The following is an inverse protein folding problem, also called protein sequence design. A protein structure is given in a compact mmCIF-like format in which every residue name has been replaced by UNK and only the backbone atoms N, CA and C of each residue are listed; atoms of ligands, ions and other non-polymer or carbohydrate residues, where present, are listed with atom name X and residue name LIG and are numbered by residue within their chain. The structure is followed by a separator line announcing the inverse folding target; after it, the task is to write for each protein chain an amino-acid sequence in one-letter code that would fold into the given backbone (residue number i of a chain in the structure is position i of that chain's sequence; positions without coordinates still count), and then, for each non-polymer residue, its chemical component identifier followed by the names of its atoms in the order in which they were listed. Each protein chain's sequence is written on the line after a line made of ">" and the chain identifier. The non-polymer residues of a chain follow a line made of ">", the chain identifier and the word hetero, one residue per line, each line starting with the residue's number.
data_IF_456759455783
#
_entry.id   IF_456759455783
#
_cell.length_a   1.000
_cell.length_b   1.000
_cell.length_c   1.000
_cell.angle_alpha   90.00
_cell.angle_beta   90.00
_cell.angle_gamma   90.00
#
_symmetry.space_group_name_H-M   'P 1'
#
loop_
_entity.id
_entity.type
_entity.pdbx_description
1 polymer ?
#
# COMPACT_ATOMS: atom_id res chain seq x y z
N UNK A 1 19.64 13.33 -0.29
CA UNK A 1 19.81 12.26 -0.16
C UNK A 1 19.86 11.33 -1.90
N UNK A 2 21.10 10.88 -2.07
CA UNK A 2 20.59 10.06 -3.01
C UNK A 2 19.66 8.63 -2.93
N UNK A 3 18.93 9.09 -4.07
CA UNK A 3 18.12 7.65 -4.65
C UNK A 3 18.54 6.65 -5.26
N UNK A 4 18.90 5.33 -4.42
CA UNK A 4 19.29 4.13 -4.85
C UNK A 4 18.37 3.79 -5.42
N UNK A 5 17.98 3.56 -7.25
CA UNK A 5 16.90 3.19 -7.80
C UNK A 5 16.38 1.58 -7.37
N UNK A 6 15.29 0.79 -8.14
CA UNK A 6 15.11 -0.53 -7.39
C UNK A 6 14.32 -0.60 -6.31
N UNK A 7 13.82 0.86 -5.49
CA UNK A 7 12.64 1.04 -4.18
C UNK A 7 11.43 0.36 -4.88
N UNK A 8 11.44 -1.27 -3.89
CA UNK A 8 9.93 -1.29 -4.08
C UNK A 8 9.52 -0.73 -2.83
N UNK A 9 7.52 0.02 -3.15
CA UNK A 9 7.30 0.05 -2.37
C UNK A 9 5.30 -0.57 -2.23
N UNK A 10 4.85 -1.05 -1.27
CA UNK A 10 4.07 -1.43 -1.09
C UNK A 10 2.75 -0.59 -0.73
N UNK A 11 1.48 -0.26 -1.22
CA UNK A 11 0.60 0.85 -0.93
C UNK A 11 -0.53 -0.30 -0.51
N UNK A 12 -0.91 -0.52 0.48
CA UNK A 12 -2.07 -1.63 1.18
C UNK A 12 -3.03 -1.34 2.09
N UNK A 13 -4.06 -1.68 1.89
CA UNK A 13 -5.23 -1.46 2.21
C UNK A 13 -6.02 -2.79 2.36
N UNK A 14 -6.81 -3.45 3.45
CA UNK A 14 -7.46 -5.08 3.70
C UNK A 14 -8.15 -4.82 4.73
N UNK A 15 -9.42 -5.75 4.65
CA UNK A 15 -10.69 -5.69 5.23
C UNK A 15 -10.21 -6.85 5.92
N UNK A 16 -10.76 -6.59 7.04
CA UNK A 16 -10.90 -7.49 8.73
C UNK A 16 -10.36 -9.30 8.27
N UNK A 17 -11.20 -9.66 7.79
CA UNK A 17 -11.36 -11.23 7.65
C UNK A 17 -9.40 -11.48 6.24
N UNK A 18 -9.24 -10.96 6.20
CA UNK A 18 -7.68 -11.00 5.77
C UNK A 18 -7.03 -10.94 6.84
N UNK A 19 -6.53 -12.59 7.20
CA UNK A 19 -5.43 -12.51 7.90
C UNK A 19 -3.67 -12.74 7.14
N UNK A 20 -3.37 -11.67 7.30
CA UNK A 20 -2.12 -11.72 6.72
C UNK A 20 -0.56 -12.20 7.62
N UNK A 21 -0.97 -12.64 9.44
CA UNK A 21 -0.26 -12.50 10.22
C UNK A 21 1.00 -13.42 9.80
N UNK A 22 0.48 -14.52 9.04
CA UNK A 22 1.91 -15.62 8.69
C UNK A 22 2.62 -15.33 7.33
N UNK A 23 2.35 -14.28 6.69
CA UNK A 23 3.39 -13.47 5.79
C UNK A 23 3.44 -11.74 5.80
N UNK A 24 3.55 -11.89 7.32
CA UNK A 24 4.57 -10.45 7.82
C UNK A 24 5.54 -10.71 7.10
N UNK A 25 6.41 -11.57 7.28
CA UNK A 25 8.24 -11.08 7.61
C UNK A 25 8.55 -11.28 6.14
N UNK A 26 7.46 -12.07 5.09
CA UNK A 26 7.92 -12.29 3.71
C UNK A 26 7.27 -10.88 3.04
N UNK A 27 6.78 -10.10 4.01
CA UNK A 27 6.17 -9.05 2.72
C UNK A 27 6.90 -7.80 3.30
N UNK A 28 7.52 -7.59 4.33
CA UNK A 28 8.47 -6.99 4.84
C UNK A 28 9.81 -6.93 4.30
N UNK A 29 10.25 -8.25 4.09
CA UNK A 29 11.36 -8.23 3.32
C UNK A 29 11.95 -8.13 1.83
N UNK A 30 10.13 -8.27 1.62
CA UNK A 30 10.08 -7.58 -0.29
C UNK A 30 10.22 -6.26 -0.28
N UNK A 31 9.56 -5.54 0.56
CA UNK A 31 9.39 -4.04 0.48
C UNK A 31 9.96 -3.31 1.24
N UNK A 32 11.02 -2.18 0.64
CA UNK A 32 11.85 -1.29 1.38
C UNK A 32 11.04 -0.46 2.21
N UNK A 33 9.52 -0.06 1.63
CA UNK A 33 8.45 0.99 2.36
C UNK A 33 7.46 0.17 2.29
N UNK A 34 6.92 -0.05 3.66
CA UNK A 34 4.95 -0.10 3.91
C UNK A 34 3.97 1.11 3.65
N UNK A 35 2.86 1.78 2.76
CA UNK A 35 2.19 2.50 2.89
C UNK A 35 0.99 1.86 3.60
N UNK A 36 0.42 1.78 4.81
CA UNK A 36 -0.93 1.52 4.81
C UNK A 36 -1.73 2.72 4.90
N UNK A 37 -3.29 2.02 4.45
CA UNK A 37 -3.97 2.93 5.00
C UNK A 37 -5.30 2.46 4.52
N UNK A 38 -6.56 3.23 5.28
CA UNK A 38 -8.12 2.82 4.73
C UNK A 38 -8.66 2.70 3.46
N UNK A 39 -9.96 1.83 3.28
CA UNK A 39 -10.37 2.17 2.15
C UNK A 39 -11.72 1.99 2.54
N UNK A 40 -13.00 2.74 2.33
CA UNK A 40 -14.19 2.37 2.23
C UNK A 40 -14.28 1.15 1.36
N UNK A 41 -15.02 0.04 2.56
CA UNK A 41 -15.05 -0.94 1.71
C UNK A 41 -15.89 -2.10 2.83
N UNK A 42 -16.28 -2.80 2.54
CA UNK A 42 -17.18 -3.76 3.80
C UNK A 42 -16.25 -4.69 4.57
N UNK A 43 -16.41 -4.07 6.11
CA UNK A 43 -15.62 -4.24 7.14
C UNK A 43 -14.44 -4.40 6.93
N UNK A 44 -13.73 -2.66 6.69
CA UNK A 44 -12.72 -2.60 6.80
C UNK A 44 -11.35 -2.63 7.93
N UNK A 45 -10.32 -3.12 8.01
CA UNK A 45 -9.02 -2.93 8.76
C UNK A 45 -9.01 -1.59 8.98
N UNK A 46 -8.80 -1.32 9.79
CA UNK A 46 -8.57 0.54 10.89
C UNK A 46 -6.87 0.43 10.84
N UNK A 47 -6.62 1.88 11.02
CA UNK A 47 -5.39 1.84 10.93
C UNK A 47 -4.48 1.30 11.75
N UNK A 48 -5.57 0.99 12.88
CA UNK A 48 -4.88 0.95 14.48
C UNK A 48 -4.58 -0.69 13.97
N UNK A 49 -5.97 -1.80 13.75
CA UNK A 49 -5.21 -2.89 13.22
C UNK A 49 -4.37 -2.84 12.51
N UNK A 50 -4.01 -2.35 11.59
CA UNK A 50 -2.62 -2.58 10.62
C UNK A 50 -1.56 -2.23 11.68
N UNK A 51 -1.74 -1.01 12.33
CA UNK A 51 -0.06 -1.08 13.14
C UNK A 51 -0.20 -1.89 14.19
N UNK A 52 -1.11 -2.61 14.50
CA UNK A 52 -0.47 -4.03 15.46
C UNK A 52 -0.26 -4.56 14.75
N UNK A 53 -0.30 -4.93 13.75
CA UNK A 53 0.18 -6.03 12.61
C UNK A 53 1.33 -5.53 12.10
N UNK A 54 1.65 -4.43 12.09
CA UNK A 54 3.37 -4.18 11.81
C UNK A 54 4.04 -3.47 12.68
N UNK A 55 3.39 -3.77 14.35
CA UNK A 55 4.25 -3.19 15.18
C UNK A 55 5.65 -3.54 15.65
N UNK A 56 6.16 -4.42 14.85
CA UNK A 56 7.52 -4.39 15.22
C UNK A 56 8.69 -4.09 13.90
N UNK A 57 7.87 -3.46 12.93
CA UNK A 57 8.75 -3.06 11.24
C UNK A 57 8.22 -1.53 11.63
N UNK A 58 8.02 -0.61 12.09
CA UNK A 58 7.76 0.81 12.09
C UNK A 58 8.61 1.63 11.51
N UNK A 59 10.07 1.15 11.15
CA UNK A 59 10.80 2.08 10.85
C UNK A 59 10.44 1.92 8.72
N UNK A 60 10.26 0.86 8.56
CA UNK A 60 9.21 0.32 7.19
C UNK A 60 7.49 0.50 6.73
N UNK A 61 7.23 1.33 7.69
CA UNK A 61 5.72 1.83 7.85
C UNK A 61 5.33 3.47 7.75
N UNK A 62 4.30 3.31 7.28
CA UNK A 62 3.86 4.59 7.02
C UNK A 62 2.03 4.82 6.89
N UNK A 63 1.58 5.52 8.01
CA UNK A 63 0.28 5.31 7.97
C UNK A 63 -0.83 6.83 7.49
N UNK A 64 -1.42 6.16 6.80
CA UNK A 64 -2.35 7.39 6.37
C UNK A 64 -4.23 6.84 6.79
N UNK A 65 -4.60 8.13 7.30
CA UNK A 65 -6.30 7.72 7.13
C UNK A 65 -6.53 7.83 5.84
N UNK A 66 -6.61 8.79 4.50
CA UNK A 66 -7.16 8.37 3.72
C UNK A 66 -6.16 7.93 2.33
N UNK A 67 -6.73 6.79 1.77
CA UNK A 67 -6.30 6.23 0.39
C UNK A 67 -5.66 7.29 -0.45
N UNK A 68 -6.18 8.47 -0.70
CA UNK A 68 -5.59 9.77 -1.52
C UNK A 68 -4.00 9.91 -1.11
N UNK A 69 -4.28 10.41 0.39
CA UNK A 69 -2.83 10.83 1.22
C UNK A 69 -1.90 10.12 1.11
N UNK A 70 -2.62 8.36 0.48
CA UNK A 70 -1.49 7.44 0.55
C UNK A 70 -1.10 7.23 -0.62
N UNK A 71 -1.59 7.45 -1.82
CA UNK A 71 -1.56 7.37 -3.02
C UNK A 71 -0.39 8.36 -3.38
N UNK A 72 -0.84 9.73 -2.98
CA UNK A 72 0.09 10.91 -3.58
C UNK A 72 1.56 10.76 -2.36
N UNK A 73 1.54 10.03 -1.58
CA UNK A 73 3.08 10.07 -0.71
C UNK A 73 3.51 9.00 -1.60
N UNK A 74 3.08 7.86 -1.40
CA UNK A 74 3.47 6.88 -2.55
C UNK A 74 4.11 6.94 -4.01
N UNK A 75 3.08 7.71 -4.70
CA UNK A 75 3.72 8.43 -5.74
C UNK A 75 5.30 9.18 -5.59
N UNK A 76 5.12 10.24 -4.48
CA UNK A 76 6.01 11.23 -4.67
C UNK A 76 7.35 10.82 -4.54
N UNK A 77 7.24 9.26 -4.00
CA UNK A 77 9.01 8.00 -3.48
C UNK A 77 8.96 7.31 -4.77
N UNK A 78 8.18 7.18 -5.06
CA UNK A 78 8.63 6.57 -6.77
C UNK A 78 9.32 7.49 -7.57
N UNK A 79 10.82 6.76 -8.29
CA UNK A 79 11.29 7.15 -9.15
C UNK A 79 11.45 6.03 -10.44
N UNK A 80 11.72 6.33 -11.90
CA UNK A 80 11.74 5.65 -12.90
C UNK A 80 12.00 4.32 -13.03
N UNK A 81 12.99 3.95 -11.95
CA UNK A 81 13.06 2.26 -11.66
C UNK A 81 12.55 1.76 -10.72
N UNK A 82 11.92 2.08 -9.19
CA UNK A 82 11.29 1.41 -8.72
C UNK A 82 10.19 1.28 -8.88
N UNK A 83 9.33 0.52 -8.21
CA UNK A 83 7.97 -0.73 -8.03
C UNK A 83 6.87 -0.24 -7.03
N UNK A 84 5.93 0.55 -7.24
CA UNK A 84 4.73 0.12 -6.23
C UNK A 84 3.68 -0.73 -6.91
N UNK A 85 3.76 -1.37 -5.91
CA UNK A 85 2.98 -2.53 -5.56
C UNK A 85 1.53 -2.35 -4.98
N UNK A 86 0.31 -2.04 -5.22
CA UNK A 86 -0.63 -1.82 -4.74
C UNK A 86 -1.60 -2.93 -4.62
N UNK A 87 -1.61 -4.03 -3.39
CA UNK A 87 -2.19 -4.71 -3.10
C UNK A 87 -3.58 -4.89 -1.48
N UNK A 88 -4.32 -5.56 -1.59
CA UNK A 88 -4.69 -6.29 -0.15
C UNK A 88 -6.58 -5.90 -0.74
N UNK A 89 -7.07 -5.26 -1.50
CA UNK A 89 -8.67 -5.78 -1.84
C UNK A 89 -9.16 -4.62 -3.18
N UNK A 90 -10.10 -5.63 -3.60
CA UNK A 90 -10.43 -5.16 -4.94
C UNK A 90 -11.59 -3.33 -4.73
N UNK A 91 -11.50 -3.39 -3.50
CA UNK A 91 -11.77 -1.72 -3.99
C UNK A 91 -11.13 -0.81 -4.52
N UNK A 92 -9.45 -1.13 -4.26
CA UNK A 92 -8.33 -0.08 -5.07
C UNK A 92 -9.21 -0.13 -6.55
N UNK A 93 -9.55 -0.98 -6.88
CA UNK A 93 -10.13 -0.73 -8.63
C UNK A 93 -10.76 0.73 -8.69
N UNK A 94 -11.66 0.85 -8.55
CA UNK A 94 -12.07 2.46 -8.75
C UNK A 94 -11.07 3.30 -8.34
N UNK A 95 -10.88 3.16 -7.30
CA UNK A 95 -9.75 4.71 -6.57
C UNK A 95 -8.42 4.68 -8.19
N UNK A 96 -7.79 3.57 -7.74
CA UNK A 96 -6.54 3.48 -8.81
C UNK A 96 -7.28 4.16 -10.21
N UNK A 97 -8.15 3.43 -11.46
CA UNK A 97 -8.62 3.70 -12.05
C UNK A 97 -8.65 5.74 -11.98
N UNK A 98 -9.29 6.12 -10.99
CA UNK A 98 -9.66 7.61 -10.40
C UNK A 98 -8.05 8.54 -11.00
N UNK A 99 -7.15 7.90 -10.62
CA UNK A 99 -5.84 8.19 -9.96
C UNK A 99 -4.95 7.93 -10.88
N UNK A 100 -5.16 7.07 -11.51
CA UNK A 100 -3.71 6.94 -12.68
C UNK A 100 -4.64 6.95 -14.47
N UNK A 101 -6.02 6.79 -13.93
CA UNK A 101 -6.99 6.85 -16.21
C UNK A 101 -6.53 5.65 -16.53
N UNK A 102 -6.05 4.69 -15.71
CA UNK A 102 -5.96 3.49 -16.29
C UNK A 102 -7.55 2.65 -17.13
N UNK A 103 -7.25 3.27 -18.35
CA UNK A 103 -8.19 3.01 -19.70
C UNK A 103 -7.44 1.70 -20.25
N UNK A 104 -7.85 0.78 -19.59
CA UNK A 104 -7.74 -0.60 -20.41
C UNK A 104 -8.93 -0.25 -21.65
N UNK A 105 -8.50 0.93 -22.90
CA UNK A 105 -8.79 0.55 -24.03
C UNK A 105 -8.15 -0.59 -24.79
N UNK A 106 -9.30 -1.54 -24.85
CA UNK A 106 -9.02 -2.67 -25.77
C UNK A 106 -7.84 -2.23 -26.43
N UNK A 107 -6.47 -2.90 -26.75
CA UNK A 107 -6.04 -2.88 -28.29
C UNK A 107 -6.82 -4.13 -28.67
#
# INVERSE_FOLDING_TARGET
>A
MMHKGNKKILLIALQKRKNITSCIDRIVNTFDQIVCTKIKSRNPMTIYEMKTIFKLYKNKTKYFSHSSEAIEYAKKQISANDSLSIIGTHYWGPIINKYFKISFNKL
#
